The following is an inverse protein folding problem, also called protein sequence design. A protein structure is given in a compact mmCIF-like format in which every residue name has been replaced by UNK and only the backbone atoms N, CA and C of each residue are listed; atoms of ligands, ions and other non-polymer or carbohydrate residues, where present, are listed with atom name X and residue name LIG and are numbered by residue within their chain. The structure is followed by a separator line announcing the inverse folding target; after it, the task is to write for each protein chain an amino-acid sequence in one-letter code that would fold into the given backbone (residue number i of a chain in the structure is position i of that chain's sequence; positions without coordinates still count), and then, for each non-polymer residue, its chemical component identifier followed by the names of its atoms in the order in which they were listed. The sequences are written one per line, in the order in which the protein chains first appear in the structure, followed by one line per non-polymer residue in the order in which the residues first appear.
data_IF_650062035113
#
_entry.id   IF_650062035113
#
_cell.length_a   1.000
_cell.length_b   1.000
_cell.length_c   1.000
_cell.angle_alpha   90.00
_cell.angle_beta   90.00
_cell.angle_gamma   90.00
#
_symmetry.space_group_name_H-M   'P 1'
#
loop_
_entity.id
_entity.type
_entity.pdbx_description
1 polymer ?
#
# COMPACT_ATOMS: atom_id res chain seq x y z
N UNK A 1 -0.51 -50.22 50.56
CA UNK A 1 -1.34 -49.02 51.71
C UNK A 1 -2.43 -48.22 50.56
N UNK A 2 -3.68 -49.16 50.59
CA UNK A 2 -5.03 -48.56 50.19
C UNK A 2 -5.09 -48.69 48.18
N UNK A 3 -5.79 -49.41 48.09
CA UNK A 3 -7.04 -50.59 48.94
C UNK A 3 -7.90 -50.57 47.17
N UNK A 4 -8.29 -51.59 47.15
CA UNK A 4 -8.89 -52.37 46.27
C UNK A 4 -10.55 -52.54 46.32
N UNK A 5 -11.09 -51.42 45.52
CA UNK A 5 -12.60 -51.42 45.93
C UNK A 5 -13.28 -52.05 44.68
N UNK A 6 -13.82 -52.84 44.95
CA UNK A 6 -14.75 -53.66 43.94
C UNK A 6 -16.24 -53.06 43.53
N UNK A 7 -16.32 -52.76 42.66
CA UNK A 7 -18.12 -52.61 42.32
C UNK A 7 -18.74 -54.38 41.26
N UNK A 8 -19.12 -54.72 42.17
CA UNK A 8 -19.63 -56.08 42.02
C UNK A 8 -20.76 -55.49 40.71
N UNK A 9 -21.23 -56.92 39.72
CA UNK A 9 -22.30 -56.72 38.79
C UNK A 9 -22.19 -57.92 37.99
N UNK A 10 -23.22 -58.30 38.38
CA UNK A 10 -24.08 -59.64 38.11
C UNK A 10 -23.35 -60.55 36.79
N UNK A 11 -23.09 -61.61 36.70
CA UNK A 11 -22.97 -62.54 35.46
C UNK A 11 -25.14 -62.90 35.78
N UNK A 12 -25.65 -62.95 34.54
CA UNK A 12 -26.62 -64.16 34.46
C UNK A 12 -26.76 -63.24 32.48
N UNK A 13 -27.13 -64.31 32.07
CA UNK A 13 -27.29 -63.91 30.89
C UNK A 13 -26.79 -64.98 29.31
N UNK A 14 -26.83 -65.58 28.98
CA UNK A 14 -26.79 -66.35 27.80
C UNK A 14 -27.62 -66.08 26.70
N UNK A 15 -27.37 -65.70 25.21
CA UNK A 15 -28.28 -65.37 25.00
C UNK A 15 -27.37 -65.31 23.41
N UNK A 16 -27.12 -65.66 22.52
CA UNK A 16 -26.71 -65.59 21.07
C UNK A 16 -27.00 -64.13 20.45
N UNK A 17 -26.24 -64.07 18.92
CA UNK A 17 -25.91 -62.93 18.72
C UNK A 17 -27.27 -62.20 18.12
N UNK A 18 -27.08 -60.74 18.50
CA UNK A 18 -27.33 -60.03 17.68
C UNK A 18 -26.96 -58.83 17.99
N UNK A 19 -26.54 -57.51 16.68
CA UNK A 19 -25.79 -56.59 17.08
C UNK A 19 -26.65 -55.48 18.43
N UNK A 20 -24.89 -55.55 18.69
CA UNK A 20 -24.74 -54.41 20.18
C UNK A 20 -25.12 -53.17 19.71
N UNK A 21 -25.67 -52.14 20.95
CA UNK A 21 -26.64 -51.16 20.20
C UNK A 21 -25.30 -50.15 19.85
N UNK A 22 -25.50 -49.22 18.84
CA UNK A 22 -24.86 -48.26 18.88
C UNK A 22 -23.80 -47.37 19.34
N UNK A 23 -24.10 -46.90 20.37
CA UNK A 23 -23.22 -46.85 21.63
C UNK A 23 -21.78 -47.79 21.95
N UNK A 24 -22.25 -48.94 21.66
CA UNK A 24 -21.12 -50.53 22.15
C UNK A 24 -20.46 -50.42 20.85
N UNK A 25 -21.13 -50.12 19.38
CA UNK A 25 -20.24 -50.39 18.15
C UNK A 25 -19.15 -49.04 18.21
N UNK A 26 -19.32 -48.35 18.71
CA UNK A 26 -18.57 -46.46 18.87
C UNK A 26 -17.62 -46.92 19.87
N UNK A 27 -18.07 -47.11 21.14
CA UNK A 27 -16.90 -47.53 21.75
C UNK A 27 -15.97 -48.45 21.63
N UNK A 28 -16.32 -49.93 21.05
CA UNK A 28 -15.33 -50.63 20.45
C UNK A 28 -14.22 -49.73 19.06
N UNK A 29 -15.08 -49.24 18.31
CA UNK A 29 -14.28 -48.55 17.14
C UNK A 29 -13.44 -47.42 18.33
N UNK A 30 -13.78 -47.02 18.80
CA UNK A 30 -12.71 -45.96 19.43
C UNK A 30 -11.42 -46.55 20.19
N UNK A 31 -12.05 -47.75 21.26
CA UNK A 31 -11.19 -48.57 21.96
C UNK A 31 -9.98 -48.82 21.27
N UNK A 32 -10.38 -49.57 19.65
CA UNK A 32 -9.32 -50.20 18.68
C UNK A 32 -8.69 -49.11 18.34
N UNK A 33 -9.21 -48.24 18.07
CA UNK A 33 -8.32 -46.67 17.41
C UNK A 33 -7.20 -46.52 18.67
N UNK A 34 -7.58 -46.43 19.80
CA UNK A 34 -6.69 -46.03 21.00
C UNK A 34 -5.18 -47.19 21.09
N UNK A 35 -6.09 -48.27 20.69
CA UNK A 35 -4.86 -49.54 20.73
C UNK A 35 -3.91 -49.56 20.22
N UNK A 36 -4.23 -49.23 18.42
CA UNK A 36 -3.59 -48.69 17.34
C UNK A 36 -2.55 -47.77 17.65
N UNK A 37 -3.12 -46.34 18.13
CA UNK A 37 -2.54 -45.10 18.35
C UNK A 37 -1.35 -45.59 19.08
N UNK A 38 -1.72 -46.27 20.36
CA UNK A 38 -0.63 -46.87 21.17
C UNK A 38 0.62 -47.78 20.69
N UNK A 39 0.24 -48.58 19.67
CA UNK A 39 1.04 -50.13 19.56
C UNK A 39 1.76 -49.51 18.62
N UNK A 40 1.33 -48.14 17.50
CA UNK A 40 2.49 -47.76 16.56
C UNK A 40 2.21 -46.68 16.24
N UNK A 41 3.07 -45.87 17.49
CA UNK A 41 2.89 -44.45 17.76
C UNK A 41 3.85 -43.45 16.73
N UNK A 42 5.03 -44.12 16.09
CA UNK A 42 5.89 -43.48 15.37
C UNK A 42 5.44 -43.23 14.47
N UNK A 43 4.44 -44.57 13.48
CA UNK A 43 3.71 -44.79 12.28
C UNK A 43 2.70 -42.83 12.32
N UNK A 44 1.87 -43.32 13.58
CA UNK A 44 0.35 -42.18 13.67
C UNK A 44 1.08 -40.78 13.71
N UNK A 45 2.57 -40.72 14.48
CA UNK A 45 2.91 -39.00 14.14
C UNK A 45 3.48 -38.88 12.89
N UNK A 46 3.92 -39.58 12.20
CA UNK A 46 4.28 -39.45 11.09
C UNK A 46 3.31 -39.24 10.07
N UNK A 47 1.90 -40.17 10.41
CA UNK A 47 1.17 -39.85 9.14
C UNK A 47 0.56 -38.21 9.55
N UNK A 48 0.46 -37.97 10.89
CA UNK A 48 -0.05 -36.41 11.18
C UNK A 48 0.67 -35.54 10.77
N UNK A 49 2.11 -35.34 10.73
CA UNK A 49 3.36 -34.55 10.47
C UNK A 49 3.34 -34.39 8.74
N UNK A 50 3.06 -35.67 8.11
CA UNK A 50 2.96 -35.87 6.48
C UNK A 50 1.73 -34.96 6.20
N UNK A 51 0.06 -34.94 6.94
CA UNK A 51 -0.87 -34.38 6.59
C UNK A 51 -0.91 -32.48 6.77
N UNK A 52 0.17 -32.47 8.18
CA UNK A 52 -0.01 -31.25 8.15
C UNK A 52 1.02 -30.48 7.19
N UNK A 53 2.10 -31.17 6.58
CA UNK A 53 2.88 -30.24 5.50
C UNK A 53 1.86 -30.52 4.39
N UNK A 54 1.00 -31.01 3.89
CA UNK A 54 0.15 -31.21 2.83
C UNK A 54 -0.67 -30.14 2.99
N UNK A 55 -1.49 -29.91 3.99
CA UNK A 55 -2.54 -28.50 4.19
C UNK A 55 -1.32 -27.45 4.25
N UNK A 56 -0.15 -27.22 4.61
CA UNK A 56 0.15 -26.28 4.92
C UNK A 56 1.07 -25.59 3.39
N UNK A 57 1.02 -26.43 2.51
CA UNK A 57 1.90 -26.30 1.54
C UNK A 57 1.17 -24.96 0.75
N UNK A 58 -0.40 -25.04 0.20
CA UNK A 58 -0.84 -24.06 -0.34
C UNK A 58 -0.76 -23.14 0.47
N UNK A 59 -0.67 -22.78 1.70
CA UNK A 59 -0.06 -21.32 2.60
C UNK A 59 1.26 -20.64 2.02
N UNK A 60 2.15 -21.57 1.54
CA UNK A 60 3.44 -21.21 1.05
C UNK A 60 3.20 -20.22 -0.52
N UNK A 61 2.40 -21.09 -1.00
CA UNK A 61 2.10 -20.58 -2.56
C UNK A 61 0.96 -19.99 -2.98
N UNK A 62 0.97 -19.28 -1.64
CA UNK A 62 -0.17 -18.13 -1.56
C UNK A 62 0.61 -16.71 -1.98
N UNK A 63 0.01 -16.00 -3.26
CA UNK A 63 0.79 -15.00 -3.16
C UNK A 63 -0.29 -13.77 -2.03
N UNK A 64 0.02 -14.38 -0.79
CA UNK A 64 -0.29 -13.08 0.59
C UNK A 64 -0.19 -11.94 0.21
N UNK A 65 -1.64 -11.13 -0.19
CA UNK A 65 -1.49 -9.35 -0.81
C UNK A 65 -0.50 -8.71 0.73
N UNK A 66 0.86 -9.34 0.75
CA UNK A 66 1.78 -8.51 1.63
C UNK A 66 1.27 -7.05 1.26
N UNK A 67 1.21 -5.78 2.12
CA UNK A 67 0.68 -4.78 2.10
C UNK A 67 2.03 -3.71 2.02
N UNK A 68 3.14 -4.39 0.97
CA UNK A 68 4.10 -3.76 0.62
C UNK A 68 3.51 -2.68 -0.60
N UNK A 69 4.55 -1.43 -0.62
CA UNK A 69 3.86 -0.64 -1.75
C UNK A 69 3.99 -0.83 -2.93
N UNK A 70 3.30 -1.79 -4.00
CA UNK A 70 4.08 -2.35 -4.96
C UNK A 70 3.93 -0.75 -5.93
N UNK A 71 4.66 -0.67 -6.65
CA UNK A 71 5.74 -0.22 -7.77
C UNK A 71 5.49 -0.74 -8.79
N UNK A 72 4.80 -0.47 -9.70
CA UNK A 72 4.66 -0.35 -11.67
C UNK A 72 5.71 0.45 -12.54
N UNK A 73 6.40 -0.08 -13.10
CA UNK A 73 7.01 1.11 -13.92
C UNK A 73 6.71 0.52 -15.18
N UNK A 74 6.06 1.40 -16.10
CA UNK A 74 6.08 0.81 -17.82
C UNK A 74 7.30 2.03 -18.31
N UNK A 75 7.62 1.41 -19.26
CA UNK A 75 8.13 2.38 -20.02
C UNK A 75 7.37 3.15 -20.96
N UNK A 76 8.09 4.46 -21.19
CA UNK A 76 6.46 5.64 -21.48
C UNK A 76 6.36 5.01 -22.88
N UNK A 77 7.07 4.50 -23.84
CA UNK A 77 7.28 4.05 -25.34
C UNK A 77 6.27 2.64 -25.42
N UNK A 78 5.20 2.98 -25.85
CA UNK A 78 4.12 1.64 -25.72
C UNK A 78 3.04 1.50 -24.91
N UNK A 79 3.40 2.52 -23.76
CA UNK A 79 1.74 2.60 -22.66
C UNK A 79 1.05 2.42 -23.04
N UNK A 80 0.11 1.58 -22.66
CA UNK A 80 -1.29 1.43 -23.35
C UNK A 80 -2.16 0.79 -21.55
N UNK A 81 -3.44 1.86 -21.81
CA UNK A 81 -4.09 1.73 -20.34
C UNK A 81 -5.01 0.38 -20.60
N UNK A 82 -4.64 0.04 -19.42
CA UNK A 82 -5.24 -1.77 -18.97
C UNK A 82 -6.33 -1.09 -19.11
N UNK A 83 -7.25 -2.69 -19.57
CA UNK A 83 -8.51 -2.81 -19.66
C UNK A 83 -8.97 -2.58 -18.11
N UNK A 84 -10.68 -1.76 -18.42
CA UNK A 84 -11.05 -1.18 -16.85
C UNK A 84 -11.68 -2.42 -16.52
N UNK A 85 -11.32 -2.71 -14.94
CA UNK A 85 -12.45 -3.89 -13.91
C UNK A 85 -14.01 -3.66 -14.81
N UNK A 86 -14.56 -4.86 -14.86
CA UNK A 86 -16.51 -4.52 -14.51
C UNK A 86 -16.50 -4.37 -13.58
N UNK A 87 -17.81 -3.51 -13.59
CA UNK A 87 -18.70 -2.73 -12.79
C UNK A 87 -18.34 -3.19 -11.01
N UNK A 88 -17.82 -2.77 -9.83
CA UNK A 88 -18.04 -3.03 -8.72
C UNK A 88 -17.08 -4.15 -8.76
N UNK A 89 -15.80 -5.11 -9.35
CA UNK A 89 -15.32 -6.02 -9.09
C UNK A 89 -13.53 -6.21 -9.32
N UNK A 90 -12.65 -6.68 -9.55
CA UNK A 90 -11.43 -6.63 -9.65
C UNK A 90 -11.23 -8.49 -10.52
N UNK A 91 -11.01 -7.80 -12.18
CA UNK A 91 -10.52 -8.49 -13.22
C UNK A 91 -9.51 -9.83 -12.80
N UNK A 92 -9.32 -10.92 -12.35
CA UNK A 92 -8.64 -11.59 -12.37
C UNK A 92 -8.33 -12.61 -13.33
N UNK A 93 -8.57 -12.31 -14.91
CA UNK A 93 -8.48 -12.71 -15.89
C UNK A 93 -7.00 -12.18 -16.19
N UNK A 94 -6.36 -13.36 -16.63
CA UNK A 94 -4.81 -12.48 -16.68
C UNK A 94 -4.52 -11.17 -18.20
N UNK A 95 -4.77 -10.12 -17.86
CA UNK A 95 -4.08 -9.10 -19.03
C UNK A 95 -3.17 -9.38 -20.04
N UNK A 96 -3.33 -9.07 -21.20
CA UNK A 96 -2.27 -9.79 -22.32
C UNK A 96 -1.11 -8.49 -21.65
N UNK A 97 -1.08 -7.60 -21.49
CA UNK A 97 0.00 -7.25 -19.99
C UNK A 97 0.21 -7.20 -18.85
N UNK A 98 1.26 -7.93 -18.76
CA UNK A 98 2.28 -8.26 -16.63
C UNK A 98 1.59 -6.50 -16.12
N UNK A 99 0.28 -6.45 -15.97
CA UNK A 99 0.04 -5.34 -15.33
C UNK A 99 -0.74 -5.96 -13.73
N UNK A 100 -0.41 -5.45 -12.50
CA UNK A 100 -0.91 -5.46 -11.16
C UNK A 100 -1.94 -5.69 -11.21
N UNK A 101 -2.78 -6.31 -10.29
CA UNK A 101 -4.34 -6.13 -9.59
C UNK A 101 -5.24 -5.32 -9.65
N UNK A 102 -4.38 -4.04 -8.95
CA UNK A 102 -4.48 -2.90 -8.37
C UNK A 102 -4.53 -1.76 -10.03
N UNK A 103 -4.18 -2.12 -10.75
CA UNK A 103 -4.14 -1.12 -11.87
C UNK A 103 -4.98 -1.52 -12.83
N UNK A 104 -5.97 -1.28 -12.70
CA UNK A 104 -7.09 -1.77 -13.67
C UNK A 104 -8.28 -0.19 -14.38
N UNK A 105 -7.95 -0.05 -15.20
CA UNK A 105 -8.39 1.76 -16.06
C UNK A 105 -7.71 2.38 -16.02
N UNK A 106 -8.22 3.15 -16.81
CA UNK A 106 -7.10 4.82 -16.79
C UNK A 106 -6.84 5.22 -15.09
N UNK A 107 -5.13 5.94 -15.53
CA UNK A 107 -4.81 6.60 -14.31
C UNK A 107 -5.72 7.25 -13.75
N UNK A 108 -6.00 7.98 -12.28
CA UNK A 108 -7.01 8.84 -11.99
C UNK A 108 -6.10 10.40 -11.44
N UNK A 109 -4.62 10.25 -12.07
CA UNK A 109 -3.82 11.11 -12.05
C UNK A 109 -2.45 10.87 -12.69
N UNK A 110 -2.16 12.10 -12.69
CA UNK A 110 -0.36 12.02 -13.30
C UNK A 110 0.73 12.67 -12.85
N UNK A 111 1.53 12.68 -11.83
CA UNK A 111 2.31 13.48 -11.06
C UNK A 111 3.51 13.87 -12.11
N UNK A 112 3.66 14.84 -12.46
CA UNK A 112 5.01 15.15 -13.31
C UNK A 112 5.86 15.89 -11.69
N UNK A 113 6.77 15.81 -11.42
CA UNK A 113 8.03 15.94 -10.49
C UNK A 113 9.09 16.59 -11.08
N UNK A 114 9.59 18.18 -10.70
CA UNK A 114 10.99 18.62 -10.68
C UNK A 114 11.68 18.64 -10.07
N UNK A 115 12.77 18.20 -10.37
CA UNK A 115 13.53 18.12 -8.88
C UNK A 115 14.87 19.32 -9.16
N UNK A 116 14.80 20.19 -8.37
CA UNK A 116 15.89 21.25 -9.12
C UNK A 116 16.98 21.12 -8.18
N UNK A 117 18.22 20.91 -8.17
CA UNK A 117 19.37 20.75 -7.61
C UNK A 117 20.51 22.00 -7.94
N UNK A 118 20.74 22.72 -6.90
CA UNK A 118 22.00 24.08 -6.65
C UNK A 118 22.99 23.77 -6.38
N UNK A 119 24.13 24.20 -6.63
CA UNK A 119 25.44 24.01 -5.80
C UNK A 119 25.82 25.71 -5.72
N UNK A 120 26.06 26.25 -4.69
CA UNK A 120 26.46 27.38 -3.92
C UNK A 120 28.20 27.29 -4.36
N UNK A 121 29.15 28.32 -5.30
CA UNK A 121 30.42 27.75 -5.54
C UNK A 121 31.26 29.41 -5.56
N UNK A 122 32.30 29.14 -4.37
CA UNK A 122 32.97 30.90 -4.20
C UNK A 122 32.47 31.19 -2.91
N UNK A 123 32.45 31.00 -2.34
CA UNK A 123 32.36 32.14 -0.59
C UNK A 123 33.02 33.30 -0.96
N UNK A 124 32.06 34.32 -0.76
CA UNK A 124 33.06 35.83 -0.83
C UNK A 124 32.62 36.11 0.86
N UNK A 125 33.93 36.91 1.17
CA UNK A 125 33.36 37.88 2.53
C UNK A 125 32.55 39.15 2.71
N UNK A 126 31.55 38.51 3.36
CA UNK A 126 30.10 39.21 3.36
C UNK A 126 29.17 38.96 3.12
N UNK A 127 28.96 37.65 2.53
CA UNK A 127 27.74 36.92 2.62
C UNK A 127 27.22 36.13 3.54
N UNK A 128 26.10 36.30 3.86
CA UNK A 128 25.34 35.56 5.06
C UNK A 128 24.33 34.11 4.50
N UNK A 129 24.47 33.40 5.44
CA UNK A 129 23.92 32.07 5.19
C UNK A 129 22.54 32.06 4.72
N UNK A 130 21.81 32.97 4.34
CA UNK A 130 20.30 33.37 3.90
C UNK A 130 20.20 33.46 2.05
N UNK A 131 21.73 34.33 1.83
CA UNK A 131 21.89 34.67 0.69
C UNK A 131 22.20 33.39 -0.13
N UNK A 132 22.75 32.15 0.43
CA UNK A 132 22.95 30.83 -0.64
C UNK A 132 22.13 30.19 -0.63
N UNK A 133 20.51 30.64 0.44
CA UNK A 133 19.32 29.86 0.15
C UNK A 133 18.99 30.71 -1.35
N UNK A 134 19.00 32.39 -0.95
CA UNK A 134 18.14 33.13 -1.91
C UNK A 134 18.35 32.95 -3.14
N UNK A 135 19.30 32.70 -3.98
CA UNK A 135 20.40 32.78 -5.36
C UNK A 135 19.30 31.31 -5.96
N UNK A 136 19.30 30.27 -5.27
CA UNK A 136 18.68 29.07 -5.68
C UNK A 136 17.74 29.11 -5.85
N UNK A 137 16.91 29.48 -4.65
CA UNK A 137 15.20 29.91 -5.00
C UNK A 137 14.44 30.60 -5.51
N UNK A 138 15.39 32.08 -5.80
CA UNK A 138 15.00 32.84 -7.38
C UNK A 138 14.30 31.99 -8.37
N UNK A 139 15.15 31.21 -8.43
CA UNK A 139 14.68 30.46 -9.94
C UNK A 139 13.84 29.51 -10.37
N UNK A 140 13.65 29.41 -8.55
CA UNK A 140 11.97 28.69 -8.84
C UNK A 140 10.88 29.41 -9.03
N UNK A 141 11.11 30.68 -8.96
CA UNK A 141 9.73 31.63 -9.27
C UNK A 141 9.62 31.60 -10.83
N UNK A 142 10.48 31.99 -11.44
CA UNK A 142 10.71 31.50 -12.98
C UNK A 142 10.23 30.06 -13.79
N UNK A 143 10.66 29.32 -12.97
CA UNK A 143 10.68 27.97 -13.76
C UNK A 143 8.65 27.52 -12.71
N UNK A 144 8.41 28.08 -11.64
CA UNK A 144 7.04 28.02 -11.74
C UNK A 144 6.05 28.62 -12.73
N UNK A 145 6.39 30.11 -13.18
CA UNK A 145 5.86 30.91 -13.93
C UNK A 145 5.98 30.39 -15.54
N UNK A 146 7.20 29.78 -15.38
CA UNK A 146 7.70 29.09 -16.85
C UNK A 146 6.55 27.90 -17.48
N UNK A 147 6.12 27.09 -16.43
CA UNK A 147 5.07 25.92 -16.24
C UNK A 147 3.53 26.61 -16.39
N UNK A 148 3.53 27.45 -15.69
CA UNK A 148 1.97 27.77 -15.46
C UNK A 148 1.57 28.75 -16.56
N UNK A 149 2.30 29.31 -17.75
CA UNK A 149 2.30 29.80 -18.82
C UNK A 149 2.89 28.69 -20.09
N UNK A 150 3.14 27.41 -19.51
CA UNK A 150 3.23 26.83 -20.74
C UNK A 150 1.70 26.48 -21.76
N UNK A 151 1.95 26.74 -22.79
CA UNK A 151 1.37 26.06 -24.10
C UNK A 151 2.00 25.37 -24.99
N UNK A 152 1.04 24.40 -25.53
CA UNK A 152 1.68 23.83 -26.89
C UNK A 152 1.95 24.00 -28.02
N UNK A 153 2.59 24.53 -28.67
CA UNK A 153 3.06 24.91 -29.81
C UNK A 153 2.03 24.60 -30.96
N UNK A 154 1.59 23.31 -30.98
CA UNK A 154 0.70 22.40 -31.58
C UNK A 154 -0.37 23.24 -31.86
N UNK A 155 -1.10 23.69 -30.55
CA UNK A 155 -2.51 23.74 -30.26
C UNK A 155 -2.49 24.62 -29.17
N UNK A 156 -2.60 26.14 -29.20
CA UNK A 156 -2.77 27.50 -28.31
C UNK A 156 -3.79 26.80 -27.28
N UNK A 157 -5.06 25.74 -27.64
CA UNK A 157 -5.98 25.63 -26.51
C UNK A 157 -5.66 24.54 -26.04
N UNK A 158 -4.35 24.26 -25.98
CA UNK A 158 -3.15 23.15 -24.93
C UNK A 158 -2.80 23.74 -24.13
N UNK A 159 -3.48 24.62 -22.84
CA UNK A 159 -2.74 24.99 -21.77
C UNK A 159 -2.75 24.36 -20.50
N UNK A 160 -1.47 24.68 -19.92
CA UNK A 160 -1.28 24.04 -18.68
C UNK A 160 -2.60 23.77 -17.84
N UNK A 161 -3.50 25.44 -17.84
CA UNK A 161 -4.95 25.37 -16.97
C UNK A 161 -5.96 24.27 -17.63
N UNK A 162 -5.73 24.03 -18.91
CA UNK A 162 -7.34 23.12 -19.23
C UNK A 162 -6.66 21.90 -18.59
N UNK A 163 -5.32 21.12 -18.82
CA UNK A 163 -5.50 19.69 -18.37
C UNK A 163 -5.34 19.42 -16.93
N UNK A 164 -4.91 20.79 -15.86
CA UNK A 164 -4.82 20.38 -14.90
C UNK A 164 -5.70 19.76 -13.98
N UNK A 165 -5.06 19.21 -12.44
CA UNK A 165 -6.32 18.80 -11.40
C UNK A 165 -6.91 20.32 -10.81
N UNK A 166 -7.66 20.62 -11.47
CA UNK A 166 -8.67 21.91 -10.60
C UNK A 166 -9.02 21.39 -9.08
N UNK A 167 -8.46 22.23 -8.23
CA UNK A 167 -9.00 22.26 -6.47
C UNK A 167 -9.57 23.52 -6.45
N UNK A 168 -10.83 23.11 -5.90
CA UNK A 168 -11.97 23.94 -5.98
C UNK A 168 -11.97 24.55 -4.23
N UNK A 169 -12.11 23.94 -3.35
CA UNK A 169 -11.47 23.86 -2.31
C UNK A 169 -10.56 22.82 -1.16
N UNK A 170 -10.04 23.73 0.13
CA UNK A 170 -9.22 22.52 1.04
C UNK A 170 -10.03 22.15 2.01
N UNK A 171 -10.49 20.75 2.25
CA UNK A 171 -11.39 20.63 3.12
C UNK A 171 -10.62 20.86 4.63
N UNK A 172 -11.80 21.35 5.36
CA UNK A 172 -11.69 22.30 6.48
C UNK A 172 -10.88 21.64 7.28
N UNK A 173 -10.76 20.71 7.79
CA UNK A 173 -9.99 20.34 8.33
C UNK A 173 -8.63 20.33 8.63
N UNK A 174 -7.94 20.47 7.10
CA UNK A 174 -6.63 20.53 6.53
C UNK A 174 -6.24 21.86 6.38
N UNK A 175 -7.46 22.98 6.17
CA UNK A 175 -7.03 24.51 6.24
C UNK A 175 -6.33 25.15 6.97
N UNK A 176 -6.08 24.52 7.96
CA UNK A 176 -4.83 25.28 8.86
C UNK A 176 -3.30 25.03 8.33
N UNK A 177 -2.97 23.78 8.35
CA UNK A 177 -1.82 23.21 7.68
C UNK A 177 -1.38 23.11 6.01
N UNK A 178 -2.25 22.36 5.76
CA UNK A 178 -2.00 22.58 4.05
C UNK A 178 -2.96 23.73 3.41
N UNK A 179 -3.58 24.12 3.66
CA UNK A 179 -4.18 26.04 2.93
C UNK A 179 -3.25 26.94 2.95
N UNK A 180 -1.89 26.34 3.78
CA UNK A 180 -1.19 27.68 3.31
C UNK A 180 -0.61 27.43 1.92
N UNK A 181 0.01 26.43 1.36
CA UNK A 181 0.83 26.16 0.11
C UNK A 181 -0.74 25.72 -0.61
N UNK A 182 -1.72 24.78 -0.28
CA UNK A 182 -2.36 24.52 -1.14
C UNK A 182 -3.41 25.96 -1.93
N UNK A 183 -3.47 25.92 -3.45
CA UNK A 183 -4.31 26.39 -4.58
C UNK A 183 -5.65 26.35 -3.75
N UNK A 184 -6.59 27.87 -3.70
CA UNK A 184 -7.72 27.28 -3.73
C UNK A 184 -8.30 28.15 -5.34
N UNK A 185 -9.56 27.11 -5.54
CA UNK A 185 -9.99 27.47 -7.10
C UNK A 185 -8.93 27.56 -8.43
N UNK A 186 -7.95 26.69 -8.01
CA UNK A 186 -6.73 26.97 -8.97
C UNK A 186 -6.24 25.92 -9.42
N UNK A 187 -4.98 25.28 -10.53
CA UNK A 187 -4.85 23.68 -10.85
C UNK A 187 -3.81 23.41 -9.55
N UNK A 188 -3.84 22.11 -9.15
CA UNK A 188 -2.75 21.58 -8.12
C UNK A 188 -1.42 21.75 -8.53
N UNK A 189 -0.23 22.99 -8.55
CA UNK A 189 0.87 23.11 -8.51
C UNK A 189 1.16 23.21 -7.53
N UNK A 190 2.30 22.34 -7.13
CA UNK A 190 3.29 22.87 -5.76
C UNK A 190 4.66 23.11 -6.12
N UNK A 191 4.92 24.40 -6.07
CA UNK A 191 6.24 25.07 -5.51
C UNK A 191 7.14 25.51 -4.62
N UNK A 192 8.08 25.71 -4.05
CA UNK A 192 8.45 26.46 -3.03
C UNK A 192 8.12 27.79 -3.10
N UNK A 193 8.14 28.10 -4.22
CA UNK A 193 7.31 29.93 -4.17
C UNK A 193 6.25 30.19 -3.72
N UNK A 194 5.33 29.07 -3.53
CA UNK A 194 4.04 29.10 -2.89
C UNK A 194 3.93 29.31 -1.48
N UNK A 195 5.45 29.88 -0.80
CA UNK A 195 5.33 29.75 0.27
C UNK A 195 5.39 31.53 0.68
N UNK A 196 5.72 31.92 -0.63
CA UNK A 196 5.64 33.83 -0.79
C UNK A 196 5.08 34.05 -1.99
N UNK A 197 3.30 33.35 -1.91
CA UNK A 197 2.20 33.39 -2.95
C UNK A 197 2.89 33.90 -4.38
N UNK A 198 3.61 32.92 -4.53
CA UNK A 198 4.43 33.42 -6.43
C UNK A 198 4.70 34.55 -6.47
N UNK A 199 4.92 35.77 -5.44
CA UNK A 199 5.55 36.62 -5.90
C UNK A 199 7.17 36.96 -5.19
N UNK A 200 7.67 37.37 -6.42
CA UNK A 200 9.20 37.63 -5.99
C UNK A 200 10.01 38.70 -4.98
N UNK A 201 9.17 39.64 -5.53
CA UNK A 201 9.62 40.62 -4.36
C UNK A 201 9.30 40.72 -2.75
N UNK A 202 8.02 39.43 -2.58
CA UNK A 202 7.83 39.39 -0.98
C UNK A 202 8.84 38.31 -0.50
N UNK A 203 9.54 37.29 -1.24
CA UNK A 203 10.54 36.78 -1.39
C UNK A 203 11.88 37.22 -0.89
N UNK A 204 11.95 38.42 -2.17
CA UNK A 204 13.24 39.00 -1.97
C UNK A 204 13.12 40.09 -0.37
N UNK A 205 12.35 40.53 -0.01
CA UNK A 205 12.21 41.38 1.57
C UNK A 205 11.93 40.39 2.50
N UNK A 206 11.60 39.35 2.50
CA UNK A 206 11.62 38.14 3.73
C UNK A 206 12.76 38.20 4.15
N UNK A 207 13.01 38.57 5.35
CA UNK A 207 14.31 38.32 6.18
C UNK A 207 14.64 37.26 7.39
N UNK A 208 13.83 36.25 7.02
CA UNK A 208 14.00 34.88 7.41
C UNK A 208 13.52 33.81 6.66
N UNK A 209 13.94 34.19 5.36
CA UNK A 209 13.73 32.66 4.46
C UNK A 209 13.98 32.01 4.76
N UNK A 210 15.08 31.36 5.61
CA UNK A 210 15.36 29.88 6.82
C UNK A 210 14.61 29.37 6.89
N UNK A 211 13.74 30.52 8.37
CA UNK A 211 12.39 29.78 8.99
C UNK A 211 11.27 29.50 7.98
N UNK A 212 11.23 30.20 7.24
CA UNK A 212 10.24 29.82 5.83
C UNK A 212 10.42 28.52 5.17
N UNK A 213 11.20 28.26 4.95
CA UNK A 213 11.59 27.26 4.55
C UNK A 213 11.74 26.09 5.17
N UNK A 214 12.27 26.00 6.50
CA UNK A 214 11.91 24.96 7.30
C UNK A 214 10.67 24.88 8.18
N UNK A 215 9.43 25.76 7.50
CA UNK A 215 8.16 25.05 7.65
C UNK A 215 7.64 24.33 6.99
N UNK A 216 8.46 24.16 5.73
CA UNK A 216 8.09 23.10 4.81
C UNK A 216 8.78 21.53 5.16
N UNK A 217 9.65 21.35 5.94
CA UNK A 217 10.44 20.05 6.74
C UNK A 217 9.29 19.63 7.85
#
# INVERSE_FOLDING_TARGET
MYDSVMAEGSEDGNGGGSAGSIPDFVAQCYYRYGLLVATHSKKVILLAIVSFYIICTPLWYLPLPGYLPQNFITPLHNYTVPAAAPEGGIRLDPSPTPTPLWYQGPPKAYIQQIVVRAGVVGWKEGLVLSDVYRGPLSTVFHLAQTISDYQLAQNHSCSFGSECLLIEEVVKKYASEAGVVLPHYNCLMLSPADLWERNINTFLHDPHVLSTVDSLM
#
